data_IF_214921098392
#
_entry.id   IF_214921098392
#
_cell.length_a   1.000
_cell.length_b   1.000
_cell.length_c   1.000
_cell.angle_alpha   90.00
_cell.angle_beta   90.00
_cell.angle_gamma   90.00
#
_symmetry.space_group_name_H-M   'P 1'
#
loop_
_entity.id
_entity.type
_entity.pdbx_description
1 polymer ?
#
# COMPACT_ATOMS: atom_id res chain seq x y z
N UNK A 1 17.15 -21.32 -49.84
CA UNK A 1 17.33 -20.19 -49.35
C UNK A 1 17.65 -20.16 -47.88
N UNK A 2 18.65 -19.52 -47.71
CA UNK A 2 18.97 -19.47 -46.32
C UNK A 2 18.58 -18.34 -45.51
N UNK A 3 18.23 -18.43 -44.24
CA UNK A 3 18.11 -17.50 -43.25
C UNK A 3 19.66 -17.31 -42.53
N UNK A 4 19.62 -16.35 -42.13
CA UNK A 4 20.95 -15.66 -41.46
C UNK A 4 20.84 -14.92 -39.92
N UNK A 5 20.37 -15.70 -38.63
CA UNK A 5 20.35 -14.77 -37.78
C UNK A 5 21.34 -14.40 -36.61
N UNK A 6 21.47 -13.27 -36.51
CA UNK A 6 22.17 -13.03 -35.60
C UNK A 6 21.84 -11.87 -34.40
N UNK A 7 22.05 -12.42 -32.93
CA UNK A 7 21.63 -11.95 -32.06
C UNK A 7 22.66 -11.00 -31.02
N UNK A 8 21.63 -10.06 -30.69
CA UNK A 8 23.13 -8.82 -29.39
C UNK A 8 22.07 -8.99 -28.61
N UNK A 9 22.88 -9.13 -27.09
CA UNK A 9 22.23 -8.80 -26.03
C UNK A 9 22.65 -7.49 -25.68
N UNK A 10 22.19 -6.46 -24.86
CA UNK A 10 21.84 -5.49 -24.44
C UNK A 10 21.40 -5.29 -22.65
N UNK A 11 22.08 -4.77 -22.31
CA UNK A 11 21.43 -4.78 -20.38
C UNK A 11 20.99 -3.49 -20.21
N UNK A 12 19.88 -3.09 -19.98
CA UNK A 12 18.63 -1.89 -19.77
C UNK A 12 18.92 -1.75 -17.90
N UNK A 13 18.93 -0.73 -17.43
CA UNK A 13 18.80 -0.54 -15.92
C UNK A 13 17.35 0.81 -16.09
N UNK A 14 16.23 -0.17 -15.76
CA UNK A 14 15.28 1.13 -15.58
C UNK A 14 14.62 2.05 -14.81
N UNK A 15 14.67 3.12 -15.33
CA UNK A 15 14.28 4.43 -14.32
C UNK A 15 13.04 4.21 -13.54
N UNK A 16 13.19 4.88 -12.41
CA UNK A 16 11.89 4.54 -11.31
C UNK A 16 10.70 5.32 -11.87
N UNK A 17 10.82 6.34 -13.01
CA UNK A 17 9.87 6.93 -13.57
C UNK A 17 9.07 6.09 -14.70
N UNK A 18 7.79 6.03 -14.73
CA UNK A 18 7.04 5.63 -15.72
C UNK A 18 7.38 5.71 -16.70
N UNK A 19 7.52 5.02 -17.93
CA UNK A 19 7.32 5.25 -19.25
C UNK A 19 8.03 4.03 -20.09
N UNK A 20 8.27 4.40 -21.20
CA UNK A 20 8.78 3.62 -22.69
C UNK A 20 10.21 3.59 -23.12
N UNK A 21 10.82 2.17 -23.57
CA UNK A 21 12.22 3.05 -24.13
C UNK A 21 11.77 1.89 -25.61
N UNK A 22 12.01 2.47 -26.67
CA UNK A 22 11.83 1.58 -27.72
C UNK A 22 13.49 1.55 -27.84
N UNK A 23 13.85 0.19 -28.13
CA UNK A 23 15.32 -0.45 -28.43
C UNK A 23 14.97 -0.62 -30.06
N UNK A 24 15.87 0.22 -30.61
CA UNK A 24 16.11 0.25 -32.18
C UNK A 24 17.85 -1.07 -32.92
N UNK A 25 17.36 -1.71 -33.30
CA UNK A 25 18.72 -2.64 -33.84
C UNK A 25 18.49 -2.47 -35.74
N UNK A 26 19.50 -1.76 -36.10
CA UNK A 26 19.86 -1.80 -37.48
C UNK A 26 20.59 -2.65 -38.00
N UNK A 27 20.08 -3.42 -38.99
CA UNK A 27 20.71 -4.07 -40.15
C UNK A 27 21.53 -3.31 -41.14
N UNK A 28 22.82 -3.71 -41.56
CA UNK A 28 23.94 -2.44 -42.24
C UNK A 28 23.52 -2.53 -43.53
N UNK A 29 23.00 -4.38 -43.76
CA UNK A 29 22.89 -4.61 -45.22
C UNK A 29 24.06 -5.48 -45.54
N UNK A 30 23.99 -6.32 -46.62
CA UNK A 30 25.17 -7.08 -47.03
C UNK A 30 24.98 -6.97 -49.15
N UNK A 31 26.06 -8.00 -49.55
CA UNK A 31 26.12 -7.53 -50.73
C UNK A 31 24.61 -8.07 -51.46
N UNK A 32 23.62 -8.79 -50.64
CA UNK A 32 22.53 -9.40 -51.28
C UNK A 32 21.16 -8.82 -50.61
N UNK A 33 21.45 -8.08 -49.63
CA UNK A 33 20.34 -7.59 -48.79
C UNK A 33 20.34 -6.22 -48.81
N UNK A 34 19.12 -5.42 -48.43
CA UNK A 34 19.63 -3.67 -48.27
C UNK A 34 19.58 -3.58 -46.36
N UNK A 35 19.76 -2.42 -45.89
CA UNK A 35 19.60 -2.23 -44.99
C UNK A 35 18.47 -2.02 -44.47
N UNK A 36 18.08 -2.61 -42.73
CA UNK A 36 16.43 -2.44 -42.49
C UNK A 36 16.77 -2.52 -40.81
N UNK A 37 15.50 -1.69 -40.06
CA UNK A 37 15.40 -1.38 -38.90
C UNK A 37 14.80 -2.25 -38.55
N UNK A 38 14.82 -2.88 -37.31
CA UNK A 38 13.66 -3.69 -36.39
C UNK A 38 13.80 -2.55 -34.70
N UNK A 39 12.42 -2.65 -34.70
CA UNK A 39 12.41 -2.23 -33.14
C UNK A 39 11.40 -2.91 -32.60
N UNK A 40 12.01 -3.39 -30.85
CA UNK A 40 10.87 -3.63 -29.70
C UNK A 40 10.70 -2.22 -28.71
N UNK A 41 9.27 -2.62 -28.25
CA UNK A 41 9.25 -1.81 -27.12
C UNK A 41 9.15 -2.40 -26.25
N UNK A 42 9.76 -1.49 -25.04
CA UNK A 42 9.54 -2.28 -23.26
C UNK A 42 9.08 -0.83 -22.59
N UNK A 43 7.81 -1.71 -22.29
CA UNK A 43 7.42 -0.91 -21.82
C UNK A 43 7.34 -0.87 -19.98
N UNK A 44 7.92 0.10 -19.24
CA UNK A 44 8.49 0.04 -17.89
C UNK A 44 7.08 0.71 -17.06
N UNK A 45 6.29 -0.16 -15.93
CA UNK A 45 6.03 0.97 -14.98
C UNK A 45 6.83 1.43 -14.19
N UNK A 46 7.23 2.45 -14.01
CA UNK A 46 7.76 3.05 -12.79
C UNK A 46 6.93 3.02 -11.80
N UNK A 47 7.74 2.52 -11.01
CA UNK A 47 6.51 1.71 -9.34
C UNK A 47 5.80 3.11 -8.88
N UNK A 48 4.35 2.68 -9.21
CA UNK A 48 3.34 4.16 -9.10
C UNK A 48 3.84 3.91 -7.64
N UNK A 49 4.07 5.54 -7.73
CA UNK A 49 4.05 5.59 -6.20
C UNK A 49 2.61 5.39 -5.45
N UNK A 50 2.98 3.85 -5.21
CA UNK A 50 1.60 3.53 -4.34
C UNK A 50 1.09 3.85 -3.16
N UNK A 51 0.22 3.58 -2.37
CA UNK A 51 -0.15 4.17 -1.00
C UNK A 51 -0.26 3.29 -0.58
N UNK A 52 -0.14 2.93 0.66
CA UNK A 52 -0.80 1.90 1.54
C UNK A 52 -2.14 2.28 2.38
N UNK A 53 -2.96 2.01 2.15
CA UNK A 53 -4.62 2.14 2.57
C UNK A 53 -4.69 1.64 3.67
N UNK A 54 -5.35 2.15 4.55
CA UNK A 54 -5.59 1.18 6.23
C UNK A 54 -7.11 1.30 6.18
N UNK A 55 -7.69 0.85 6.94
CA UNK A 55 -9.02 0.98 7.89
C UNK A 55 -9.44 0.80 9.09
N UNK A 56 -10.44 1.74 9.77
CA UNK A 56 -10.32 1.05 10.93
C UNK A 56 -11.73 0.47 10.88
N UNK A 57 -11.82 -0.62 11.64
CA UNK A 57 -13.36 -0.91 11.89
C UNK A 57 -13.58 -1.74 13.33
N UNK A 58 -14.66 -1.56 13.64
CA UNK A 58 -15.61 -1.80 14.88
C UNK A 58 -16.05 -3.16 14.68
N UNK A 59 -15.66 -3.99 15.93
CA UNK A 59 -15.63 -5.14 16.98
C UNK A 59 -16.91 -5.28 16.94
N UNK A 60 -18.10 -5.38 16.43
CA UNK A 60 -19.55 -5.17 17.10
C UNK A 60 -19.95 -6.17 18.28
N UNK A 61 -20.78 -5.00 18.89
CA UNK A 61 -20.95 -5.62 20.23
C UNK A 61 -22.31 -4.87 20.42
N UNK A 62 -23.40 -5.44 21.30
CA UNK A 62 -24.35 -4.19 21.40
C UNK A 62 -24.64 -3.52 22.37
N UNK A 63 -23.49 -2.77 23.14
CA UNK A 63 -23.35 -1.41 23.66
C UNK A 63 -22.92 -0.71 23.21
N UNK A 64 -21.84 -0.97 21.84
CA UNK A 64 -20.96 0.05 21.13
C UNK A 64 -22.17 0.48 19.74
N UNK A 65 -21.70 1.98 19.13
CA UNK A 65 -22.32 1.96 18.00
C UNK A 65 -21.22 1.41 16.47
N UNK A 66 -22.41 1.02 15.56
CA UNK A 66 -22.43 -0.02 14.61
C UNK A 66 -20.74 0.64 13.65
N UNK A 67 -20.54 1.81 13.71
CA UNK A 67 -19.96 2.58 12.56
C UNK A 67 -18.64 3.21 13.30
N UNK A 68 -17.58 3.28 13.20
CA UNK A 68 -16.21 4.68 13.10
C UNK A 68 -17.08 5.88 12.51
N UNK A 69 -17.33 5.16 10.99
CA UNK A 69 -17.62 6.46 10.24
C UNK A 69 -19.56 6.85 10.24
N UNK A 70 -19.47 7.94 9.79
CA UNK A 70 -20.56 8.58 9.82
C UNK A 70 -21.77 7.61 8.77
N UNK A 71 -21.50 6.50 7.86
CA UNK A 71 -21.87 5.59 7.38
C UNK A 71 -20.52 4.41 7.23
N UNK A 72 -21.77 3.06 7.44
CA UNK A 72 -20.92 2.27 7.20
C UNK A 72 -21.81 0.86 6.98
N UNK A 73 -21.12 -0.40 6.30
CA UNK A 73 -21.88 -1.37 5.95
C UNK A 73 -22.88 -1.84 7.24
N UNK A 74 -23.23 -1.40 8.24
CA UNK A 74 -23.92 -1.70 9.70
C UNK A 74 -24.25 -0.94 9.51
N UNK A 75 -24.73 0.36 9.38
CA UNK A 75 -25.56 1.26 9.24
C UNK A 75 -24.85 2.68 9.52
N UNK A 76 -25.34 3.59 10.49
CA UNK A 76 -24.85 4.64 10.85
C UNK A 76 -24.02 5.18 12.10
N UNK A 77 -22.54 5.61 11.90
CA UNK A 77 -21.75 5.96 13.64
C UNK A 77 -21.75 7.72 13.87
N UNK A 78 -20.91 7.53 14.72
CA UNK A 78 -20.73 9.21 15.18
C UNK A 78 -19.82 9.88 14.38
N UNK A 79 -19.14 9.18 13.21
CA UNK A 79 -18.25 9.59 12.93
C UNK A 79 -16.66 10.19 13.14
N UNK A 80 -15.89 8.98 14.04
CA UNK A 80 -14.75 8.82 14.52
C UNK A 80 -13.87 8.26 13.80
N UNK A 81 -12.50 8.36 14.21
CA UNK A 81 -11.41 7.77 13.53
C UNK A 81 -9.99 7.27 14.52
N UNK A 82 -9.48 6.64 13.97
CA UNK A 82 -8.32 5.76 14.32
C UNK A 82 -7.05 6.31 14.16
N UNK A 83 -6.46 6.98 15.12
CA UNK A 83 -4.83 6.83 14.86
C UNK A 83 -3.97 5.93 14.03
N UNK A 84 -2.98 6.00 12.78
CA UNK A 84 -2.22 5.09 12.63
C UNK A 84 -1.08 5.72 12.38
N UNK A 85 0.37 5.34 12.34
CA UNK A 85 1.52 5.56 12.69
C UNK A 85 2.45 4.36 10.91
N UNK A 86 3.02 5.09 9.63
CA UNK A 86 3.71 4.62 9.33
C UNK A 86 5.58 4.74 9.23
N UNK A 87 5.78 3.92 10.10
CA UNK A 87 7.17 3.96 10.14
C UNK A 87 8.17 3.20 9.23
N UNK A 88 9.48 3.41 8.97
CA UNK A 88 10.25 3.12 8.38
C UNK A 88 11.15 1.42 8.93
N UNK A 89 10.91 1.17 9.76
CA UNK A 89 11.19 -0.04 10.41
C UNK A 89 10.32 -0.76 11.69
N UNK A 90 10.41 -1.78 11.92
CA UNK A 90 9.82 -2.84 13.03
C UNK A 90 9.22 -2.07 14.10
N UNK A 91 10.40 -1.47 14.79
CA UNK A 91 10.62 -0.84 15.91
C UNK A 91 9.82 0.62 16.18
N UNK A 92 9.44 1.30 15.42
CA UNK A 92 8.19 2.31 15.13
C UNK A 92 8.84 3.74 15.55
N UNK A 93 10.37 3.59 16.02
CA UNK A 93 11.00 4.95 16.46
C UNK A 93 10.98 5.51 15.13
N UNK A 94 11.35 5.50 13.77
CA UNK A 94 11.20 6.83 13.04
C UNK A 94 9.88 6.29 12.16
N UNK A 95 9.38 7.31 12.82
CA UNK A 95 7.42 7.79 12.25
C UNK A 95 7.63 8.37 10.76
N UNK A 96 7.67 8.10 9.26
CA UNK A 96 7.67 8.86 8.13
C UNK A 96 6.31 9.31 8.02
N UNK A 97 5.46 8.81 8.60
CA UNK A 97 3.63 9.62 8.20
C UNK A 97 2.88 8.95 9.53
N UNK A 98 2.33 9.94 9.63
CA UNK A 98 0.64 9.45 10.69
C UNK A 98 -0.72 9.90 10.17
N UNK A 99 -1.71 9.38 10.35
CA UNK A 99 -3.40 9.83 9.24
C UNK A 99 -4.21 8.77 10.24
N UNK A 100 -5.17 9.73 10.09
CA UNK A 100 -6.85 9.02 10.87
C UNK A 100 -7.37 8.63 9.84
N UNK A 101 -7.91 7.20 10.51
CA UNK A 101 -9.17 6.12 9.53
C UNK A 101 -10.13 5.50 9.89
N UNK A 102 -11.05 5.76 9.28
CA UNK A 102 -12.21 4.96 9.87
C UNK A 102 -12.79 3.59 8.90
N UNK A 103 -13.85 3.06 8.79
CA UNK A 103 -14.04 2.50 7.73
C UNK A 103 -14.14 2.74 6.13
N UNK A 104 -13.96 3.88 5.94
CA UNK A 104 -13.56 4.55 4.48
C UNK A 104 -12.28 4.36 4.01
N UNK A 105 -11.42 4.54 5.15
CA UNK A 105 -9.72 4.28 5.58
C UNK A 105 -9.14 5.46 5.08
N UNK A 106 -7.73 5.35 5.12
CA UNK A 106 -6.84 6.49 5.07
C UNK A 106 -5.76 6.15 4.29
N UNK A 107 -5.15 6.54 3.28
CA UNK A 107 -4.08 5.82 2.56
C UNK A 107 -2.80 7.10 2.64
N UNK A 108 -1.69 6.24 3.31
CA UNK A 108 -0.26 6.82 3.53
C UNK A 108 0.34 7.04 1.83
N UNK A 109 0.62 8.32 1.31
CA UNK A 109 1.22 8.30 -0.39
C UNK A 109 2.54 8.89 -0.09
N UNK A 110 2.96 8.59 -1.58
CA UNK A 110 4.35 8.31 -1.88
C UNK A 110 5.41 7.58 -1.35
N UNK A 111 4.89 6.74 -1.64
CA UNK A 111 5.57 5.53 -0.76
C UNK A 111 6.47 4.71 -2.20
N UNK A 112 8.05 3.98 -1.95
CA UNK A 112 8.48 3.27 -3.12
C UNK A 112 8.17 2.21 -3.15
N UNK A 113 7.45 1.17 -4.14
CA UNK A 113 7.40 -0.15 -4.34
C UNK A 113 7.82 -1.07 -3.79
N UNK A 114 9.03 -1.00 -3.75
CA UNK A 114 10.49 -1.75 -3.38
C UNK A 114 10.30 -1.74 -2.10
N UNK A 115 10.01 -0.86 -1.27
CA UNK A 115 10.42 -0.74 0.52
C UNK A 115 9.43 -1.24 0.90
N UNK A 116 9.88 -2.17 1.67
CA UNK A 116 8.55 -2.88 3.15
C UNK A 116 8.96 -1.84 4.04
N UNK A 117 7.35 -1.52 4.57
CA UNK A 117 6.92 -0.25 5.69
C UNK A 117 6.45 -0.84 6.55
N UNK A 118 6.30 -0.36 7.46
CA UNK A 118 5.52 -0.93 9.01
C UNK A 118 4.56 0.34 9.43
N UNK A 119 3.41 -0.38 9.84
CA UNK A 119 2.10 -0.01 10.17
C UNK A 119 1.67 -0.46 11.37
N UNK A 120 1.48 1.04 12.64
CA UNK A 120 1.44 0.92 13.67
C UNK A 120 -0.09 1.30 14.17
N UNK A 121 -1.10 0.30 14.07
CA UNK A 121 -2.58 0.95 14.69
C UNK A 121 -2.39 1.08 16.37
N UNK A 122 -2.96 2.63 16.59
CA UNK A 122 -2.86 2.75 17.92
C UNK A 122 -3.56 2.89 18.95
N UNK A 123 -3.43 2.70 19.78
CA UNK A 123 -4.38 2.20 20.90
C UNK A 123 -5.08 3.72 21.23
N UNK A 124 -6.08 4.01 21.99
CA UNK A 124 -7.02 4.89 22.18
C UNK A 124 -7.22 4.60 23.49
N UNK A 125 -6.57 5.48 24.52
CA UNK A 125 -6.47 4.37 25.82
C UNK A 125 -6.89 6.09 26.67
N UNK A 126 -8.32 5.95 27.54
CA UNK A 126 -8.94 7.15 28.04
C UNK A 126 -10.01 8.01 26.73
N UNK A 127 -10.06 7.54 25.88
CA UNK A 127 -10.57 8.06 24.29
C UNK A 127 -11.42 9.07 24.94
N UNK A 128 -11.28 10.49 24.10
CA UNK A 128 -11.78 11.71 24.57
C UNK A 128 -12.16 11.87 26.08
N UNK A 129 -11.47 11.46 26.74
CA UNK A 129 -10.92 12.00 28.75
C UNK A 129 -12.43 10.98 29.15
N UNK A 130 -12.80 9.96 28.32
CA UNK A 130 -13.62 9.01 29.28
C UNK A 130 -12.84 7.83 29.54
N UNK A 131 -13.55 7.23 30.52
CA UNK A 131 -12.80 5.72 31.07
C UNK A 131 -12.99 4.52 29.43
N UNK A 132 -13.46 4.75 28.88
CA UNK A 132 -13.19 3.55 28.01
C UNK A 132 -12.13 3.86 26.82
N UNK A 133 -11.88 2.45 26.76
CA UNK A 133 -10.44 1.43 25.81
C UNK A 133 -11.11 1.92 24.48
N UNK A 134 -10.82 2.29 23.05
CA UNK A 134 -10.60 1.65 21.92
C UNK A 134 -9.61 0.75 21.81
N UNK A 135 -9.60 -0.12 21.87
CA UNK A 135 -8.12 -0.99 21.46
C UNK A 135 -7.98 -1.98 20.22
N UNK A 136 -7.00 -2.21 19.60
CA UNK A 136 -6.52 -2.88 18.94
C UNK A 136 -6.57 -4.52 18.88
N UNK A 137 -7.65 -5.06 18.27
CA UNK A 137 -7.74 -6.49 18.07
C UNK A 137 -6.75 -7.07 17.28
N UNK A 138 -6.58 -7.06 15.99
CA UNK A 138 -6.42 -7.82 15.09
C UNK A 138 -6.48 -6.86 13.75
N UNK A 139 -5.66 -7.71 12.75
CA UNK A 139 -6.00 -7.23 11.45
C UNK A 139 -7.08 -8.31 10.54
N UNK A 140 -7.20 -7.56 9.36
CA UNK A 140 -8.03 -8.29 8.41
C UNK A 140 -7.76 -10.18 8.20
N UNK A 141 -6.06 -10.32 8.23
CA UNK A 141 -6.03 -11.52 8.28
C UNK A 141 -5.67 -12.53 9.66
N UNK A 142 -6.67 -11.94 10.67
CA UNK A 142 -6.75 -12.27 12.10
C UNK A 142 -5.15 -12.18 12.91
N UNK A 143 -4.37 -11.61 12.69
CA UNK A 143 -3.03 -11.45 13.11
C UNK A 143 -3.20 -10.40 13.65
N UNK A 144 -2.48 -10.41 15.36
CA UNK A 144 -2.17 -9.20 16.39
C UNK A 144 -0.58 -8.64 16.19
N UNK A 145 -0.05 -9.02 15.25
CA UNK A 145 1.16 -8.36 15.47
C UNK A 145 1.33 -6.88 15.23
N UNK A 146 1.83 -6.33 15.96
CA UNK A 146 1.72 -4.68 15.50
C UNK A 146 3.31 -4.26 15.86
N UNK A 147 4.06 -3.44 14.86
CA UNK A 147 3.58 -3.34 13.88
C UNK A 147 3.46 -4.19 12.70
N UNK A 148 3.00 -3.88 11.72
CA UNK A 148 2.66 -4.87 10.51
C UNK A 148 3.62 -4.34 9.61
N UNK A 149 3.98 -5.37 9.12
CA UNK A 149 4.84 -5.23 7.73
C UNK A 149 4.36 -5.05 6.18
N UNK A 150 4.33 -3.88 5.45
CA UNK A 150 3.09 -3.81 4.08
C UNK A 150 4.53 -3.48 2.98
N UNK A 151 3.75 -3.53 1.79
CA UNK A 151 3.97 -2.63 1.02
C UNK A 151 3.46 -1.71 0.04
N UNK A 152 3.93 -1.05 -0.58
CA UNK A 152 2.97 0.24 -1.43
C UNK A 152 1.78 -0.76 -2.23
N UNK A 153 0.82 0.11 -2.28
CA UNK A 153 -0.44 -1.19 -2.71
C UNK A 153 -1.21 -1.73 -1.89
N UNK A 154 -0.80 -2.14 -0.66
CA UNK A 154 -1.55 -3.05 0.43
C UNK A 154 -2.83 -2.61 0.76
N UNK A 155 -3.62 -2.80 1.14
CA UNK A 155 -4.51 -2.61 2.01
C UNK A 155 -4.81 -3.40 3.04
N UNK A 156 -4.72 -2.77 4.18
CA UNK A 156 -5.34 -2.88 6.18
C UNK A 156 -6.34 -2.57 6.52
N UNK A 157 -7.09 -3.91 7.40
CA UNK A 157 -7.76 -3.50 7.80
C UNK A 157 -7.96 -4.11 9.64
N UNK A 158 -8.17 -2.65 10.09
CA UNK A 158 -7.35 -3.11 11.45
C UNK A 158 -9.36 -3.18 12.39
N UNK A 159 -8.95 -3.98 13.37
CA UNK A 159 -10.12 -4.62 13.78
C UNK A 159 -10.03 -4.04 15.23
N UNK A 160 -10.45 -2.85 15.64
CA UNK A 160 -10.52 -2.69 17.17
C UNK A 160 -11.97 -3.47 17.92
N UNK A 161 -11.29 -3.51 19.28
CA UNK A 161 -12.95 -3.30 20.34
C UNK A 161 -12.90 -2.82 21.66
N UNK A 162 -14.10 -2.61 22.11
CA UNK A 162 -13.80 -1.76 23.15
C UNK A 162 -14.00 -2.28 24.69
N UNK A 163 -13.40 -2.32 25.11
CA UNK A 163 -12.85 -3.66 26.83
C UNK A 163 -12.99 -2.81 27.47
N UNK A 164 -13.47 -1.21 28.24
CA UNK A 164 -14.04 -1.03 29.10
C UNK A 164 -14.92 -0.13 29.27
N UNK A 165 -16.28 -0.03 30.25
CA UNK A 165 -17.35 1.22 30.04
C UNK A 165 -17.26 1.84 28.54
N UNK A 166 -17.69 1.08 28.15
CA UNK A 166 -17.93 1.36 26.69
C UNK A 166 -20.13 1.24 26.56
N UNK A 167 -20.37 0.62 27.56
CA UNK A 167 -21.85 1.20 28.09
C UNK A 167 -22.84 2.17 28.78
#
# INVERSE_FOLDING_TARGET
MSSSESQCSTTYTSPSTPGSATITGTYSGDSTHSSSPGASSLTFGGGTSGGITVTANRIQASYWDPCFATTCSFGTGPGTTMFFALCSDASCLNVLQTGFADEHGFTFSGLNPSTTYYVLPDDCNSCHGSAHNVVFSHWGDGSTVRPLAATAGSRLDAWYSCTNNCA
#
